data_IF_265862042385
#
_entry.id   IF_265862042385
#
_cell.length_a   1.000
_cell.length_b   1.000
_cell.length_c   1.000
_cell.angle_alpha   90.00
_cell.angle_beta   90.00
_cell.angle_gamma   90.00
#
_symmetry.space_group_name_H-M   'P 1'
#
loop_
_entity.id
_entity.type
_entity.pdbx_description
1 polymer ?
#
# COMPACT_ATOMS: atom_id res chain seq x y z
N UNK A 1 22.51 1.56 -22.89
CA UNK A 1 20.63 1.70 -23.41
C UNK A 1 20.17 0.10 -23.82
N UNK A 2 19.73 0.47 -22.04
CA UNK A 2 19.02 -1.18 -21.94
C UNK A 2 17.64 -1.64 -22.42
N UNK A 3 17.16 -2.85 -23.27
CA UNK A 3 16.05 -2.65 -23.38
C UNK A 3 14.83 -2.02 -22.32
N UNK A 4 14.19 -1.11 -23.43
CA UNK A 4 13.01 -0.76 -22.21
C UNK A 4 11.81 -1.80 -22.44
N UNK A 5 11.60 -3.04 -21.57
CA UNK A 5 11.21 -4.04 -21.02
C UNK A 5 10.00 -3.17 -20.56
N UNK A 6 8.58 -3.20 -21.30
CA UNK A 6 7.46 -3.01 -20.94
C UNK A 6 6.48 -3.99 -20.35
N UNK A 7 6.09 -4.12 -18.95
CA UNK A 7 5.78 -5.11 -18.55
C UNK A 7 3.77 -5.59 -18.47
N UNK A 8 3.16 -6.50 -18.64
CA UNK A 8 2.30 -6.32 -19.02
C UNK A 8 1.12 -7.08 -17.50
N UNK A 9 0.13 -6.23 -17.09
CA UNK A 9 -0.24 -6.59 -15.99
C UNK A 9 -1.75 -8.07 -16.54
N UNK A 10 -1.18 -8.83 -15.75
CA UNK A 10 -1.99 -10.41 -16.29
C UNK A 10 -3.45 -9.60 -15.55
N UNK A 11 -4.56 -10.27 -16.82
CA UNK A 11 -5.95 -9.76 -17.23
C UNK A 11 -6.76 -10.26 -15.29
N UNK A 12 -6.18 -11.25 -14.98
CA UNK A 12 -6.42 -11.91 -13.73
C UNK A 12 -6.12 -10.94 -12.36
N UNK A 13 -5.32 -10.21 -12.52
CA UNK A 13 -4.47 -9.40 -11.45
C UNK A 13 -5.30 -8.08 -11.09
N UNK A 14 -6.18 -7.75 -11.96
CA UNK A 14 -7.07 -6.21 -12.63
C UNK A 14 -8.35 -6.37 -11.35
N UNK A 15 -8.23 -7.57 -10.81
CA UNK A 15 -9.40 -7.32 -9.79
C UNK A 15 -8.71 -6.31 -8.41
N UNK A 16 -7.70 -6.81 -8.34
CA UNK A 16 -7.00 -6.02 -7.39
C UNK A 16 -7.04 -4.41 -7.35
N UNK A 17 -7.43 -3.68 -8.29
CA UNK A 17 -7.19 -2.71 -8.94
C UNK A 17 -8.84 -1.79 -9.27
N UNK A 18 -9.98 -3.04 -8.60
CA UNK A 18 -10.98 -2.73 -8.62
C UNK A 18 -12.07 -2.74 -7.25
N UNK A 19 -10.71 -3.40 -6.32
CA UNK A 19 -11.66 -4.05 -5.15
C UNK A 19 -12.13 -3.11 -4.18
N UNK A 20 -12.27 -1.96 -4.37
CA UNK A 20 -12.53 -0.90 -3.54
C UNK A 20 -14.04 -0.18 -4.20
N UNK A 21 -14.45 -0.93 -5.85
CA UNK A 21 -15.77 -0.45 -6.45
C UNK A 21 -16.94 -0.73 -6.08
N UNK A 22 -16.41 -2.59 -5.63
CA UNK A 22 -17.56 -3.38 -5.54
C UNK A 22 -18.01 -4.45 -4.51
N UNK A 23 -16.58 -3.94 -3.76
CA UNK A 23 -17.45 -4.63 -2.15
C UNK A 23 -16.47 -3.66 -1.10
N UNK A 24 -16.91 -3.79 -0.08
CA UNK A 24 -16.10 -2.96 1.14
C UNK A 24 -14.89 -3.13 1.44
N UNK A 25 -14.72 -1.92 1.26
CA UNK A 25 -13.00 -1.07 1.50
C UNK A 25 -12.41 -2.36 2.27
N UNK A 26 -11.05 -2.19 1.91
CA UNK A 26 -9.85 -3.58 2.52
C UNK A 26 -9.69 -2.93 3.92
N UNK A 27 -9.37 -3.88 4.69
CA UNK A 27 -9.66 -3.71 6.58
C UNK A 27 -8.14 -3.17 6.28
N UNK A 28 -8.05 -2.19 7.64
CA UNK A 28 -7.03 -1.60 7.81
C UNK A 28 -5.83 -2.49 8.29
N UNK A 29 -5.98 -3.52 8.90
CA UNK A 29 -5.47 -4.53 9.41
C UNK A 29 -6.05 -6.02 9.26
N UNK A 30 -5.76 -6.66 7.67
CA UNK A 30 -5.95 -7.83 7.55
C UNK A 30 -5.23 -9.07 8.11
N UNK A 31 -5.80 -9.88 8.18
CA UNK A 31 -5.41 -11.60 8.67
C UNK A 31 -4.93 -12.53 7.82
N UNK A 32 -5.83 -11.93 6.49
CA UNK A 32 -5.56 -13.02 5.27
C UNK A 32 -5.26 -12.30 4.12
N UNK A 33 -4.55 -12.78 2.66
CA UNK A 33 -5.11 -12.00 1.81
C UNK A 33 -6.51 -12.47 1.46
N UNK A 34 -6.71 -11.45 0.23
CA UNK A 34 -8.05 -11.14 -0.26
C UNK A 34 -8.20 -12.27 -1.22
N UNK A 35 -7.21 -12.62 -2.19
CA UNK A 35 -7.52 -14.14 -2.56
C UNK A 35 -6.41 -14.35 -2.66
N UNK A 36 -5.95 -15.88 -2.13
CA UNK A 36 -4.76 -16.87 -1.98
C UNK A 36 -4.39 -17.09 -3.08
N UNK A 37 -5.57 -17.23 -4.26
CA UNK A 37 -5.13 -18.08 -5.22
C UNK A 37 -4.17 -17.05 -6.19
N UNK A 38 -4.05 -15.61 -6.03
CA UNK A 38 -3.31 -14.26 -6.87
C UNK A 38 -2.00 -14.32 -6.39
N UNK A 39 -1.59 -15.32 -5.66
CA UNK A 39 0.07 -14.72 -5.15
C UNK A 39 0.83 -15.37 -6.16
N UNK A 40 0.46 -16.89 -6.91
CA UNK A 40 1.59 -17.30 -7.74
C UNK A 40 1.51 -16.24 -8.85
N UNK A 41 0.34 -16.16 -9.17
CA UNK A 41 0.49 -15.01 -9.98
C UNK A 41 1.44 -13.79 -10.06
N UNK A 42 0.94 -12.86 -9.05
CA UNK A 42 2.21 -11.82 -8.59
C UNK A 42 3.16 -12.49 -8.39
N UNK A 43 3.72 -13.39 -7.78
CA UNK A 43 5.28 -14.20 -7.23
C UNK A 43 6.09 -14.26 -8.64
N UNK A 44 5.11 -14.87 -9.93
CA UNK A 44 5.46 -15.06 -10.96
C UNK A 44 5.62 -13.64 -12.20
N UNK A 45 4.97 -12.56 -11.88
CA UNK A 45 4.97 -11.60 -12.48
C UNK A 45 6.79 -11.38 -12.64
N UNK A 46 7.05 -11.29 -13.99
CA UNK A 46 8.14 -10.55 -14.78
C UNK A 46 8.21 -8.86 -14.33
N UNK A 47 8.44 -8.35 -13.37
CA UNK A 47 8.05 -7.19 -12.93
C UNK A 47 8.85 -6.65 -11.78
N UNK A 48 9.72 -5.49 -11.10
CA UNK A 48 10.10 -4.84 -10.31
C UNK A 48 9.91 -5.00 -8.98
N UNK A 49 10.58 -5.28 -8.20
CA UNK A 49 10.22 -5.73 -6.87
C UNK A 49 8.90 -4.47 -5.97
N UNK A 50 9.03 -3.26 -6.09
CA UNK A 50 8.09 -2.62 -6.09
C UNK A 50 6.42 -3.24 -7.02
N UNK A 51 6.72 -3.08 -7.70
CA UNK A 51 5.57 -3.62 -8.42
C UNK A 51 4.64 -5.13 -8.01
N UNK A 52 5.48 -5.90 -7.70
CA UNK A 52 4.96 -7.09 -7.00
C UNK A 52 4.44 -6.91 -5.91
N UNK A 53 5.59 -6.06 -5.47
CA UNK A 53 4.96 -5.39 -3.45
C UNK A 53 3.84 -4.75 -3.35
N UNK A 54 3.30 -4.11 -4.51
CA UNK A 54 2.08 -3.50 -4.68
C UNK A 54 0.92 -4.10 -4.56
N UNK A 55 1.12 -4.95 -5.41
CA UNK A 55 0.39 -6.11 -6.06
C UNK A 55 0.00 -7.17 -5.00
N UNK A 56 1.24 -7.59 -4.26
CA UNK A 56 0.72 -8.29 -3.05
C UNK A 56 0.19 -7.15 -1.59
N UNK A 57 0.24 -6.30 -1.14
CA UNK A 57 0.07 -5.23 -0.48
C UNK A 57 -1.64 -5.07 -1.10
N UNK A 58 -1.92 -5.01 -1.87
CA UNK A 58 -3.54 -4.72 -2.88
C UNK A 58 -3.96 -5.94 -2.90
N UNK A 59 -3.91 -7.60 -2.68
CA UNK A 59 -4.38 -8.71 -2.31
C UNK A 59 -4.02 -8.70 -0.67
N UNK A 60 -3.90 -7.80 -0.15
CA UNK A 60 -3.98 -8.06 1.43
C UNK A 60 -2.51 -9.29 2.04
N UNK A 61 -2.17 -9.71 1.20
CA UNK A 61 -0.87 -10.86 1.32
C UNK A 61 0.29 -10.23 1.94
N UNK A 62 0.18 -9.91 3.19
CA UNK A 62 1.49 -8.65 3.86
C UNK A 62 2.35 -9.43 4.09
N UNK A 63 2.49 -10.70 4.47
CA UNK A 63 4.07 -11.55 4.60
C UNK A 63 4.47 -11.85 3.52
N UNK A 64 3.96 -11.66 2.36
CA UNK A 64 4.59 -11.87 0.73
C UNK A 64 5.16 -10.66 0.26
N UNK A 65 4.35 -9.84 0.50
CA UNK A 65 4.81 -8.36 0.05
C UNK A 65 5.88 -7.88 1.06
N UNK A 66 5.71 -7.88 2.63
CA UNK A 66 6.72 -7.46 3.58
C UNK A 66 8.26 -8.37 3.25
N UNK A 67 8.38 -9.45 2.71
CA UNK A 67 9.48 -10.50 2.81
C UNK A 67 10.31 -10.44 1.32
N UNK A 68 9.35 -9.35 0.61
CA UNK A 68 9.76 -9.37 -0.83
C UNK A 68 10.42 -8.00 -0.65
N UNK A 69 9.58 -6.78 -0.21
CA UNK A 69 10.44 -5.66 -0.29
C UNK A 69 11.31 -5.15 0.72
N UNK A 70 11.56 -6.42 2.11
CA UNK A 70 12.81 -5.84 2.92
C UNK A 70 13.74 -6.38 2.45
N UNK A 71 14.28 -7.36 1.53
CA UNK A 71 15.18 -7.85 0.92
C UNK A 71 15.40 -6.82 -0.65
N UNK A 72 14.80 -6.16 -0.63
CA UNK A 72 15.09 -4.71 -1.72
C UNK A 72 15.56 -3.53 -0.78
N UNK A 73 16.08 -3.39 0.11
CA UNK A 73 16.17 -1.79 1.12
C UNK A 73 17.09 -0.87 0.75
N UNK A 74 16.95 -1.02 -0.38
CA UNK A 74 18.30 0.13 -1.03
C UNK A 74 17.38 0.79 -2.09
N UNK A 75 15.78 0.04 -2.63
CA UNK A 75 15.47 0.61 -3.86
C UNK A 75 14.35 1.57 -2.47
N UNK A 76 13.99 2.97 -2.63
CA UNK A 76 12.88 3.60 -1.99
C UNK A 76 11.97 3.66 -2.28
N UNK A 77 10.93 2.72 -3.58
CA UNK A 77 9.59 2.84 -3.55
C UNK A 77 9.24 1.36 -2.67
N UNK A 78 10.40 0.21 -2.38
CA UNK A 78 10.20 -0.98 -1.39
C UNK A 78 9.82 -0.25 -0.56
N UNK A 79 10.78 0.66 0.06
CA UNK A 79 10.93 1.02 1.43
C UNK A 79 9.79 2.29 1.83
N UNK A 80 9.16 2.78 0.74
CA UNK A 80 7.63 2.98 0.89
C UNK A 80 6.85 1.97 1.65
N UNK A 81 6.76 0.75 0.20
CA UNK A 81 5.65 -0.17 0.80
C UNK A 81 6.03 -0.98 1.99
N UNK A 82 7.20 -0.81 2.26
CA UNK A 82 7.90 -1.35 3.86
C UNK A 82 7.23 -0.90 5.17
N UNK A 83 7.25 0.45 4.68
CA UNK A 83 6.46 1.66 5.83
C UNK A 83 5.09 1.69 5.99
N UNK A 84 4.44 0.82 4.99
CA UNK A 84 2.84 0.70 4.93
C UNK A 84 2.61 -0.85 5.37
N UNK A 85 3.56 -1.43 5.01
CA UNK A 85 3.28 -2.75 5.78
C UNK A 85 3.20 -2.60 6.96
N UNK A 86 4.74 -2.36 7.52
CA UNK A 86 4.31 -1.85 9.37
C UNK A 86 2.97 -1.56 9.93
N UNK A 87 2.46 0.25 9.00
CA UNK A 87 1.74 0.19 9.66
C UNK A 87 0.11 -1.04 9.76
N UNK A 88 -0.04 -1.40 8.30
CA UNK A 88 -1.12 -3.08 8.14
C UNK A 88 -0.90 -3.96 8.86
N UNK A 89 0.41 -4.46 9.78
CA UNK A 89 0.43 -5.62 10.90
C UNK A 89 0.30 -4.58 12.44
N UNK A 90 0.31 -3.76 12.40
CA UNK A 90 0.27 -2.48 13.45
C UNK A 90 1.03 -2.04 14.23
N UNK A 91 2.43 -2.61 13.55
CA UNK A 91 4.28 -1.96 14.14
C UNK A 91 4.30 -0.50 13.73
N UNK A 92 3.21 0.58 14.38
CA UNK A 92 2.99 1.32 13.88
C UNK A 92 4.09 2.98 14.13
N UNK A 93 5.05 2.50 15.32
CA UNK A 93 6.28 2.94 15.28
C UNK A 93 7.29 2.44 14.46
N UNK A 94 7.06 1.27 13.81
CA UNK A 94 8.71 1.32 12.71
C UNK A 94 7.72 1.38 11.52
N UNK A 95 7.03 1.77 11.47
CA UNK A 95 6.23 2.32 10.34
C UNK A 95 6.73 3.85 9.98
N UNK A 96 6.53 4.26 11.58
CA UNK A 96 6.83 6.06 11.12
C UNK A 96 8.48 5.68 11.00
N UNK A 97 9.05 5.14 11.93
CA UNK A 97 10.70 4.62 11.75
C UNK A 97 11.13 4.49 10.48
N UNK A 98 10.44 3.67 9.60
CA UNK A 98 10.91 3.84 8.17
C UNK A 98 10.57 5.49 7.26
N UNK A 99 9.54 5.86 7.75
CA UNK A 99 9.05 7.03 7.20
C UNK A 99 10.18 8.28 6.79
N UNK A 100 11.14 7.87 8.43
CA UNK A 100 12.55 8.74 8.59
C UNK A 100 13.64 8.43 7.68
N UNK A 101 13.33 7.12 7.21
CA UNK A 101 14.75 7.01 6.46
C UNK A 101 15.29 7.16 4.83
N UNK A 102 13.93 7.84 4.25
CA UNK A 102 13.73 7.87 3.10
C UNK A 102 13.01 9.36 2.88
N UNK A 103 12.88 10.22 1.68
CA UNK A 103 11.92 10.44 1.00
C UNK A 103 11.46 10.45 -0.33
N UNK A 104 10.46 10.32 -0.55
CA UNK A 104 9.76 9.98 -1.66
C UNK A 104 8.94 10.88 -2.19
N UNK A 105 8.76 11.04 -3.36
CA UNK A 105 8.28 12.41 -4.38
C UNK A 105 6.55 11.67 -4.13
N UNK A 106 5.99 10.18 -4.59
CA UNK A 106 4.78 10.13 -4.30
C UNK A 106 4.22 10.53 -2.95
N UNK A 107 4.70 10.81 -1.84
CA UNK A 107 4.18 11.33 -0.70
C UNK A 107 3.86 12.86 -0.76
N UNK A 108 5.01 13.86 -1.40
CA UNK A 108 4.67 14.76 -1.79
C UNK A 108 3.32 14.88 -2.94
N UNK A 109 3.25 14.05 -3.57
CA UNK A 109 1.86 14.49 -4.71
C UNK A 109 0.65 13.85 -3.77
N UNK A 110 0.78 12.81 -3.14
CA UNK A 110 -0.85 12.59 -2.62
C UNK A 110 -1.21 13.27 -1.60
N UNK A 111 0.05 14.09 -0.86
CA UNK A 111 -0.37 14.49 0.66
C UNK A 111 -0.53 16.50 -0.14
N UNK A 112 -0.15 16.86 -0.91
CA UNK A 112 -0.21 18.10 -1.05
C UNK A 112 -2.20 18.23 -1.53
N UNK A 113 -2.92 17.45 -1.74
CA UNK A 113 -4.91 17.99 -1.46
C UNK A 113 -4.73 18.13 -0.29
N UNK A 114 -4.29 17.52 1.23
CA UNK A 114 -4.01 17.93 2.75
C UNK A 114 -3.87 19.55 2.61
N UNK A 115 -2.65 19.82 2.35
CA UNK A 115 -2.06 21.07 2.34
C UNK A 115 -0.92 20.40 3.15
N UNK A 116 -0.55 19.31 3.07
CA UNK A 116 0.81 18.83 4.12
C UNK A 116 1.86 18.51 3.46
N UNK A 117 2.98 18.47 4.24
CA UNK A 117 4.51 17.50 3.45
C UNK A 117 4.45 16.40 3.71
N UNK A 118 4.96 15.73 2.36
CA UNK A 118 4.23 14.35 2.61
C UNK A 118 4.89 13.11 3.56
N UNK A 119 5.64 13.76 4.59
CA UNK A 119 6.72 12.59 5.73
C UNK A 119 5.37 13.24 6.59
N UNK A 120 4.96 14.10 6.91
CA UNK A 120 4.26 14.62 8.03
C UNK A 120 2.91 14.28 7.88
N UNK A 121 2.18 13.88 6.33
CA UNK A 121 0.93 13.89 6.23
C UNK A 121 0.63 12.32 6.44
N UNK A 122 1.71 11.39 5.99
CA UNK A 122 2.04 10.03 6.34
C UNK A 122 2.13 9.63 7.30
N UNK A 123 2.72 10.52 8.42
CA UNK A 123 3.04 9.98 9.67
C UNK A 123 1.82 10.35 10.31
N UNK A 124 1.07 11.43 10.29
CA UNK A 124 -0.59 11.58 11.00
C UNK A 124 -1.67 10.87 10.23
N UNK A 125 -1.17 9.67 9.16
CA UNK A 125 -2.08 8.85 8.57
C UNK A 125 -1.73 7.48 9.68
N UNK A 126 -0.33 7.12 9.58
CA UNK A 126 -0.35 5.97 11.14
C UNK A 126 -1.12 6.40 11.83
N UNK A 127 -0.77 7.53 12.58
CA UNK A 127 -1.58 7.89 13.92
C UNK A 127 -3.09 7.79 14.01
N UNK A 128 -3.61 7.99 12.78
CA UNK A 128 -4.87 7.75 12.68
C UNK A 128 -5.56 6.14 12.54
N UNK A 129 -4.73 5.73 12.01
CA UNK A 129 -4.52 3.85 11.81
C UNK A 129 -4.69 3.23 13.04
N UNK A 130 -3.92 3.84 13.99
CA UNK A 130 -3.18 3.06 14.92
C UNK A 130 -4.51 3.33 16.65
N UNK A 131 -5.14 4.88 16.18
CA UNK A 131 -6.23 5.06 16.74
C UNK A 131 -7.25 4.62 16.75
N UNK A 132 -7.78 3.95 15.65
CA UNK A 132 -9.03 3.47 15.24
C UNK A 132 -8.85 1.79 15.20
N UNK A 133 -7.85 1.50 15.20
CA UNK A 133 -7.42 0.57 15.63
C UNK A 133 -7.45 -0.29 16.78
N UNK A 134 -6.88 0.27 17.67
CA UNK A 134 -6.55 0.60 19.33
C UNK A 134 -7.68 -0.39 20.31
N UNK A 135 -7.74 -1.51 20.94
CA UNK A 135 -8.67 -1.69 22.17
C UNK A 135 -8.96 -0.75 22.29
N UNK A 136 -10.75 -0.60 22.40
CA UNK A 136 -11.80 0.40 23.17
C UNK A 136 -11.66 1.11 22.04
N UNK A 137 -11.64 1.36 20.92
CA UNK A 137 -12.17 2.50 19.58
C UNK A 137 -13.36 2.58 19.67
N UNK A 138 -14.23 1.33 19.43
CA UNK A 138 -15.04 1.09 18.05
C UNK A 138 -16.79 0.84 18.38
N UNK A 139 -16.81 1.64 19.12
CA UNK A 139 -18.64 1.89 19.98
C UNK A 139 -19.30 3.01 19.61
N UNK A 140 -18.51 3.90 19.67
CA UNK A 140 -19.58 5.43 18.97
C UNK A 140 -19.49 5.11 17.52
N UNK A 141 -19.96 6.11 17.42
CA UNK A 141 -21.02 6.71 15.83
C UNK A 141 -19.76 7.31 15.44
N UNK A 142 -19.02 8.06 15.93
CA UNK A 142 -18.00 9.13 15.50
C UNK A 142 -17.01 7.85 15.10
N UNK A 143 -16.30 6.59 16.13
CA UNK A 143 -15.23 5.99 15.54
C UNK A 143 -15.57 4.99 14.19
N UNK A 144 -16.92 4.93 14.30
CA UNK A 144 -16.82 4.18 12.93
C UNK A 144 -16.81 4.96 11.31
N UNK A 145 -17.56 6.51 11.83
CA UNK A 145 -16.78 7.13 10.75
C UNK A 145 -15.30 7.26 10.74
N UNK A 146 -14.45 7.42 12.10
CA UNK A 146 -13.29 7.58 11.76
C UNK A 146 -12.40 6.49 10.99
N UNK A 147 -12.85 5.09 10.87
CA UNK A 147 -12.89 3.51 10.53
C UNK A 147 -13.12 3.87 9.04
N UNK A 148 -13.96 4.50 8.66
CA UNK A 148 -14.53 4.76 7.55
C UNK A 148 -13.82 5.50 6.49
N UNK A 149 -13.18 6.79 7.00
CA UNK A 149 -12.29 7.61 6.75
C UNK A 149 -11.27 7.09 6.39
N UNK A 150 -10.53 6.45 7.47
CA UNK A 150 -9.00 5.46 7.57
C UNK A 150 -9.35 4.67 6.14
N UNK A 151 -10.24 4.05 5.85
CA UNK A 151 -10.56 3.09 5.25
C UNK A 151 -10.38 3.60 3.30
N UNK A 152 -11.39 4.36 3.72
CA UNK A 152 -11.13 5.13 2.27
C UNK A 152 -9.95 6.00 1.88
N UNK A 153 -9.12 6.51 2.82
CA UNK A 153 -8.02 6.65 2.62
C UNK A 153 -6.64 5.65 2.59
N UNK A 154 -7.11 5.18 2.88
CA UNK A 154 -5.92 3.59 3.16
C UNK A 154 -6.06 3.09 1.20
N UNK A 155 -7.53 3.37 0.87
CA UNK A 155 -7.67 2.71 -0.76
C UNK A 155 -7.35 4.06 -1.78
N UNK A 156 -7.22 4.72 -1.30
CA UNK A 156 -6.77 5.75 -1.76
C UNK A 156 -5.21 6.02 -2.28
N UNK A 157 -4.51 5.95 -1.03
CA UNK A 157 -3.13 5.62 -0.41
C UNK A 157 -2.65 4.19 -1.90
N UNK A 158 -3.05 3.53 -1.04
CA UNK A 158 -2.67 2.04 -1.82
C UNK A 158 -2.98 2.09 -3.42
N UNK A 159 -4.00 2.74 -4.23
CA UNK A 159 -4.34 2.91 -5.66
C UNK A 159 -3.37 3.60 -6.39
N UNK A 160 -3.09 5.18 -5.95
CA UNK A 160 -2.37 5.65 -6.41
C UNK A 160 -1.18 5.39 -6.42
N UNK A 161 -0.78 4.76 -5.24
CA UNK A 161 1.01 4.66 -4.71
C UNK A 161 0.83 3.18 -6.85
N UNK A 162 0.37 2.36 -6.27
CA UNK A 162 -0.05 1.46 -7.50
C UNK A 162 0.06 2.09 -8.90
N UNK A 163 -0.57 2.94 -9.21
CA UNK A 163 -0.54 3.60 -10.42
C UNK A 163 0.64 4.32 -10.34
N UNK A 164 1.27 4.98 -9.61
CA UNK A 164 2.38 6.06 -9.74
C UNK A 164 3.71 4.91 -9.91
N UNK A 165 3.78 3.52 -9.29
CA UNK A 165 4.57 2.90 -9.63
C UNK A 165 4.46 2.03 -10.80
N UNK A 166 3.17 1.49 -11.38
CA UNK A 166 2.91 1.49 -13.17
C UNK A 166 3.66 2.15 -13.88
N UNK A 167 3.49 3.45 -13.45
CA UNK A 167 3.67 4.87 -14.62
C UNK A 167 5.32 4.21 -14.51
N UNK A 168 6.07 4.64 -13.21
CA UNK A 168 7.45 4.32 -12.81
C UNK A 168 8.20 3.65 -13.57
N UNK A 169 7.59 2.11 -13.50
CA UNK A 169 8.26 1.07 -13.87
C UNK A 169 7.61 0.47 -15.63
N UNK A 170 6.68 1.21 -16.28
CA UNK A 170 6.40 1.20 -17.15
C UNK A 170 5.54 -0.15 -17.58
N UNK A 171 4.60 -0.19 -16.58
CA UNK A 171 3.76 -1.86 -16.06
C UNK A 171 2.31 -1.61 -16.76
N UNK A 172 1.82 -1.77 -18.00
CA UNK A 172 0.76 -1.74 -18.95
C UNK A 172 -0.56 -2.23 -18.24
N UNK A 173 -1.57 -1.64 -18.44
CA UNK A 173 -2.99 -1.84 -17.42
C UNK A 173 -4.54 -2.16 -18.20
N UNK A 174 -3.95 -2.80 -19.77
CA UNK A 174 -4.66 -2.60 -21.04
C UNK A 174 -5.09 -4.00 -21.17
#
# INVERSE_FOLDING_TARGET
>A
MSPSSSHALPPELHVLLRRGQHESLPHLRPQKPYSPDLRPAISSLDAPIPVRGILHLLNDDIDAAHTLVQDDDSNRDSNLLHSILHRREGDFWNSKWWLNQFSHPFLGQLYAEKKLDGKVGAKQFVDMVERVTSKGATTACAAQRDVKEAKEWQWKEHKALAEYLFSEYRVATT
#
